data_IF_414300121867
#
_entry.id   IF_414300121867
#
_cell.length_a   1.000
_cell.length_b   1.000
_cell.length_c   1.000
_cell.angle_alpha   90.00
_cell.angle_beta   90.00
_cell.angle_gamma   90.00
#
_symmetry.space_group_name_H-M   'P 1'
#
loop_
_entity.id
_entity.type
_entity.pdbx_description
1 polymer ?
#
# COMPACT_ATOMS: atom_id res chain seq x y z
N UNK A 1 -21.08 -7.29 -22.70
CA UNK A 1 -21.61 -8.27 -22.20
C UNK A 1 -21.45 -9.07 -20.88
N UNK A 2 -22.00 -10.29 -21.06
CA UNK A 2 -21.47 -11.35 -20.47
C UNK A 2 -19.72 -11.50 -19.96
N UNK A 3 -19.23 -11.13 -20.86
CA UNK A 3 -18.06 -11.30 -21.21
C UNK A 3 -17.72 -10.42 -19.90
N UNK A 4 -18.00 -9.50 -18.88
CA UNK A 4 -18.01 -8.61 -17.97
C UNK A 4 -17.83 -9.40 -16.60
N UNK A 5 -18.08 -10.69 -17.02
CA UNK A 5 -18.35 -11.53 -15.60
C UNK A 5 -17.18 -12.36 -15.84
N UNK A 6 -16.22 -11.96 -14.85
CA UNK A 6 -15.05 -12.61 -15.61
C UNK A 6 -14.80 -13.40 -13.77
N UNK A 7 -14.76 -14.40 -14.23
CA UNK A 7 -14.54 -15.45 -12.55
C UNK A 7 -12.99 -14.71 -11.88
N UNK A 8 -12.91 -14.97 -10.48
CA UNK A 8 -11.83 -14.70 -9.26
C UNK A 8 -11.23 -14.63 -10.31
N UNK A 9 -10.20 -16.16 -10.63
CA UNK A 9 -9.09 -16.59 -10.85
C UNK A 9 -8.89 -15.96 -12.12
N UNK A 10 -9.38 -15.85 -13.47
CA UNK A 10 -9.01 -15.01 -14.48
C UNK A 10 -9.01 -13.88 -14.42
N UNK A 11 -9.95 -13.14 -13.30
CA UNK A 11 -9.67 -11.22 -13.21
C UNK A 11 -8.27 -11.52 -12.36
N UNK A 12 -7.71 -12.31 -11.77
CA UNK A 12 -6.42 -12.16 -11.05
C UNK A 12 -5.21 -12.04 -11.76
N UNK A 13 -5.67 -12.81 -12.98
CA UNK A 13 -4.53 -12.75 -14.23
C UNK A 13 -4.43 -11.71 -15.06
N UNK A 14 -5.85 -11.44 -15.21
CA UNK A 14 -5.90 -10.12 -16.07
C UNK A 14 -5.13 -8.60 -15.09
N UNK A 15 -5.20 -9.30 -13.79
CA UNK A 15 -4.54 -7.78 -12.99
C UNK A 15 -3.20 -7.84 -12.54
N UNK A 16 -2.92 -9.04 -12.62
CA UNK A 16 -1.47 -8.76 -12.94
C UNK A 16 -0.74 -9.12 -13.94
N UNK A 17 -1.28 -8.81 -14.65
CA UNK A 17 -0.84 -8.20 -16.29
C UNK A 17 -0.56 -6.77 -16.57
N UNK A 18 -1.82 -6.64 -16.33
CA UNK A 18 -1.94 -4.97 -16.17
C UNK A 18 -1.76 -4.30 -15.02
N UNK A 19 -1.37 -4.49 -13.97
CA UNK A 19 -0.01 -4.58 -12.73
C UNK A 19 1.43 -4.22 -13.39
N UNK A 20 1.75 -4.84 -14.63
CA UNK A 20 2.88 -5.53 -14.89
C UNK A 20 3.05 -4.42 -16.02
N UNK A 21 1.60 -4.22 -16.69
CA UNK A 21 2.11 -2.79 -17.79
C UNK A 21 2.20 -1.48 -17.25
N UNK A 22 1.24 -1.19 -16.00
CA UNK A 22 1.51 0.08 -15.52
C UNK A 22 2.86 0.21 -14.41
N UNK A 23 3.24 -0.75 -14.32
CA UNK A 23 4.48 -0.71 -13.03
C UNK A 23 5.71 -0.61 -13.90
N UNK A 24 5.55 -1.32 -15.19
CA UNK A 24 6.79 -1.34 -15.82
C UNK A 24 8.21 -1.88 -15.37
N UNK A 25 8.69 -0.69 -14.81
CA UNK A 25 10.41 -0.91 -14.74
C UNK A 25 10.51 -0.81 -13.55
N UNK A 26 9.44 -0.72 -12.64
CA UNK A 26 9.69 0.20 -11.53
C UNK A 26 10.41 -1.51 -10.70
N UNK A 27 11.29 -2.11 -11.22
CA UNK A 27 12.07 -2.97 -10.30
C UNK A 27 12.32 -2.97 -9.21
N UNK A 28 12.79 -3.60 -8.21
CA UNK A 28 14.24 -3.29 -7.37
C UNK A 28 13.30 -2.62 -5.64
N UNK A 29 12.34 -2.15 -5.79
CA UNK A 29 11.37 -1.40 -5.07
C UNK A 29 11.45 -2.25 -3.69
N UNK A 30 11.89 -1.53 -2.72
CA UNK A 30 11.69 -1.75 -1.34
C UNK A 30 10.24 -1.46 -1.24
N UNK A 31 8.87 -2.31 -0.71
CA UNK A 31 7.71 -2.12 -0.26
C UNK A 31 7.40 -2.32 0.84
N UNK A 32 6.80 -1.54 1.74
CA UNK A 32 6.44 -2.52 3.10
C UNK A 32 5.16 -1.89 3.14
N UNK A 33 4.33 -3.30 3.20
CA UNK A 33 2.76 -3.26 3.44
C UNK A 33 2.22 -3.40 4.65
N UNK A 34 1.53 -2.82 5.48
CA UNK A 34 0.56 -3.17 6.92
C UNK A 34 -0.64 -2.94 7.27
N UNK A 35 -0.92 -4.13 6.35
CA UNK A 35 -2.29 -4.47 6.42
C UNK A 35 -2.78 -5.64 7.15
N UNK A 36 -3.88 -6.06 8.13
CA UNK A 36 -4.17 -6.60 9.11
C UNK A 36 -5.00 -8.10 8.08
N UNK A 37 -5.71 -7.12 7.31
CA UNK A 37 -6.10 -8.41 6.14
C UNK A 37 -5.24 -9.06 5.60
N UNK A 38 -5.34 -10.48 5.96
CA UNK A 38 -4.07 -11.41 5.26
C UNK A 38 -4.33 -11.55 3.94
N UNK A 39 -5.50 -11.39 3.20
CA UNK A 39 -5.86 -11.90 2.08
C UNK A 39 -5.45 -11.04 0.52
N UNK A 40 -6.17 -10.19 1.39
CA UNK A 40 -5.46 -8.63 0.35
C UNK A 40 -3.93 -8.29 0.77
N UNK A 41 -3.29 -8.43 1.83
CA UNK A 41 -1.78 -8.67 1.92
C UNK A 41 -1.28 -9.73 1.20
N UNK A 42 -1.45 -10.57 1.44
CA UNK A 42 -0.96 -11.84 0.57
C UNK A 42 -0.95 -11.60 -0.82
N UNK A 43 -1.98 -11.18 -1.51
CA UNK A 43 -2.34 -10.61 -2.63
C UNK A 43 -1.28 -9.85 -3.46
N UNK A 44 -1.12 -8.69 -2.77
CA UNK A 44 -0.77 -7.41 -2.84
C UNK A 44 0.85 -8.19 -2.99
N UNK A 45 1.12 -8.80 -1.91
CA UNK A 45 2.66 -9.34 -1.87
C UNK A 45 3.43 -9.73 -2.98
N UNK A 46 2.77 -11.00 -3.51
CA UNK A 46 2.69 -11.96 -4.47
C UNK A 46 2.66 -10.83 -5.54
N UNK A 47 2.20 -10.06 -5.78
CA UNK A 47 1.82 -9.42 -6.75
C UNK A 47 3.50 -8.47 -7.24
N UNK A 48 3.58 -7.54 -6.12
CA UNK A 48 4.49 -6.90 -6.38
C UNK A 48 6.12 -7.50 -6.46
N UNK A 49 6.28 -8.51 -5.54
CA UNK A 49 6.95 -9.56 -5.67
C UNK A 49 7.34 -9.82 -7.23
N UNK A 50 6.66 -10.49 -7.59
CA UNK A 50 6.40 -10.63 -8.78
C UNK A 50 7.34 -9.56 -10.28
N UNK A 51 6.68 -8.75 -9.94
CA UNK A 51 7.41 -7.50 -10.55
C UNK A 51 8.83 -7.50 -10.29
N UNK A 52 9.45 -7.66 -9.08
CA UNK A 52 10.84 -8.05 -8.75
C UNK A 52 11.24 -6.72 -7.80
N UNK A 53 9.95 -6.81 -7.09
CA UNK A 53 9.88 -5.49 -5.35
C UNK A 53 10.59 -6.49 -4.47
N UNK A 54 10.65 -6.00 -3.24
CA UNK A 54 11.03 -6.99 -2.24
C UNK A 54 9.79 -6.03 -1.38
N UNK A 55 8.96 -6.95 -0.58
CA UNK A 55 8.05 -6.67 0.49
C UNK A 55 8.45 -7.04 1.04
N UNK A 56 8.21 -6.38 2.72
CA UNK A 56 8.22 -6.74 3.45
C UNK A 56 6.62 -6.63 4.37
N UNK A 57 6.32 -7.30 5.12
CA UNK A 57 5.00 -7.01 5.59
C UNK A 57 4.56 -6.62 7.12
N UNK A 58 3.93 -5.94 7.62
CA UNK A 58 3.22 -5.73 9.06
C UNK A 58 2.02 -6.17 9.47
N UNK A 59 1.25 -6.85 10.31
CA UNK A 59 -0.65 -6.91 10.63
C UNK A 59 -0.70 -5.62 11.47
N UNK A 60 -0.13 -5.01 11.54
CA UNK A 60 -1.06 -3.45 12.70
C UNK A 60 0.56 -2.34 12.78
N UNK A 61 0.10 -1.71 13.03
CA UNK A 61 1.06 -0.58 13.47
C UNK A 61 2.41 -0.75 14.56
N UNK A 62 2.07 -1.47 15.48
CA UNK A 62 3.33 -1.82 16.18
C UNK A 62 4.17 -2.65 15.65
N UNK A 63 3.75 -3.42 14.99
CA UNK A 63 4.43 -4.59 14.23
C UNK A 63 5.02 -3.83 13.32
N UNK A 64 4.62 -2.76 12.40
CA UNK A 64 5.36 -2.06 11.25
C UNK A 64 6.50 -1.30 12.43
N UNK A 65 6.19 -0.64 13.12
CA UNK A 65 7.01 0.19 14.32
C UNK A 65 8.62 -0.48 14.19
N UNK A 66 7.96 -1.69 15.06
CA UNK A 66 9.18 -2.61 15.71
C UNK A 66 10.33 -2.95 14.19
N UNK A 67 9.55 -3.32 13.00
CA UNK A 67 10.46 -3.89 11.98
C UNK A 67 11.12 -2.49 11.02
N UNK A 68 10.34 -1.28 10.91
CA UNK A 68 11.09 -0.11 10.41
C UNK A 68 12.45 0.62 11.27
N UNK A 69 11.82 0.62 12.78
CA UNK A 69 12.82 0.79 13.50
C UNK A 69 14.71 -0.10 13.45
N UNK A 70 14.26 -1.46 12.72
CA UNK A 70 15.55 -2.35 13.04
C UNK A 70 15.74 -2.38 11.70
N UNK A 71 15.43 -1.62 10.86
CA UNK A 71 15.76 -1.69 9.17
C UNK A 71 16.85 -0.76 8.84
N UNK A 72 18.13 -0.78 8.58
CA UNK A 72 19.06 0.02 7.72
C UNK A 72 18.72 0.79 6.70
N UNK A 73 17.99 -0.20 5.88
CA UNK A 73 17.20 0.64 4.71
C UNK A 73 16.00 0.54 4.99
N UNK A 74 15.69 1.52 4.73
CA UNK A 74 14.10 2.12 4.90
C UNK A 74 13.25 1.46 3.26
N UNK A 75 12.41 1.28 3.42
CA UNK A 75 11.27 1.03 2.45
C UNK A 75 11.66 2.17 1.40
N UNK A 76 11.19 2.16 0.10
CA UNK A 76 10.46 3.25 -1.05
C UNK A 76 9.27 3.76 -0.77
N UNK A 77 8.08 2.67 -0.43
CA UNK A 77 6.73 3.04 -0.12
C UNK A 77 6.15 2.51 1.27
N UNK A 78 5.48 2.71 1.33
CA UNK A 78 4.28 2.43 2.54
C UNK A 78 2.99 2.29 1.98
N UNK A 79 2.30 1.07 2.21
CA UNK A 79 1.43 1.00 1.63
C UNK A 79 0.58 0.51 3.38
N UNK A 80 -0.32 0.86 3.66
CA UNK A 80 -0.79 1.78 5.94
C UNK A 80 -2.67 1.29 5.37
N UNK A 81 -3.22 0.75 5.88
CA UNK A 81 -4.35 0.28 6.24
C UNK A 81 -4.53 0.99 7.32
N UNK A 82 -5.76 1.96 7.43
CA UNK A 82 -6.34 2.98 8.76
C UNK A 82 -7.11 1.80 9.94
N UNK A 83 -7.78 0.63 9.56
CA UNK A 83 -8.51 0.18 10.64
C UNK A 83 -7.67 -0.85 10.64
N UNK A 84 -6.60 -1.28 11.86
CA UNK A 84 -6.62 -2.37 12.21
C UNK A 84 -6.37 -2.07 13.77
N UNK A 85 -6.04 -3.73 14.25
CA UNK A 85 -6.19 -3.98 15.74
C UNK A 85 -4.70 -3.47 16.16
N UNK A 86 -4.88 -3.04 17.53
CA UNK A 86 -3.25 -3.14 18.64
C UNK A 86 -2.96 -1.27 18.38
N UNK A 87 -3.00 -0.64 16.81
CA UNK A 87 -2.24 -0.01 16.05
C UNK A 87 -2.99 0.79 15.08
N UNK A 88 -3.51 1.31 14.41
CA UNK A 88 -4.77 2.01 14.00
C UNK A 88 -3.25 2.67 12.98
N UNK A 89 -3.84 2.78 11.52
CA UNK A 89 -2.78 3.95 10.64
C UNK A 89 -2.71 5.20 11.27
N UNK A 90 -3.95 5.50 11.86
CA UNK A 90 -4.14 7.13 12.19
C UNK A 90 -2.38 7.45 13.22
N UNK A 91 -2.75 6.10 14.44
CA UNK A 91 -1.66 6.14 15.49
C UNK A 91 -0.23 6.08 15.01
N UNK A 92 -0.42 4.76 14.11
CA UNK A 92 1.00 4.98 13.41
C UNK A 92 1.21 6.11 12.37
N UNK A 93 1.08 6.69 11.97
CA UNK A 93 1.23 8.15 11.28
C UNK A 93 1.55 8.77 12.45
N UNK A 94 0.89 8.95 13.12
CA UNK A 94 1.47 9.96 14.64
C UNK A 94 2.34 9.32 15.24
N UNK A 95 2.80 8.26 15.35
CA UNK A 95 4.46 7.72 16.24
C UNK A 95 5.53 8.22 15.12
N UNK A 96 4.86 8.11 13.67
CA UNK A 96 6.27 8.21 13.05
C UNK A 96 7.10 10.25 12.66
N UNK A 97 5.85 10.76 12.74
CA UNK A 97 5.98 11.67 12.85
C UNK A 97 7.33 12.90 12.73
N UNK A 98 8.01 12.35 13.93
CA UNK A 98 9.17 12.86 14.21
C UNK A 98 10.09 12.15 13.75
N UNK A 99 10.41 10.90 13.05
CA UNK A 99 10.54 10.14 12.67
C UNK A 99 11.36 10.49 11.43
N UNK A 100 12.95 9.53 10.74
CA UNK A 100 13.11 9.65 9.30
C UNK A 100 11.89 8.86 8.88
N UNK A 101 10.87 7.58 9.19
CA UNK A 101 10.08 7.31 8.45
C UNK A 101 9.19 7.96 7.90
N UNK A 102 9.17 9.41 8.47
CA UNK A 102 8.14 10.29 7.82
C UNK A 102 8.41 10.55 6.34
N UNK A 103 9.75 10.55 5.87
CA UNK A 103 9.92 11.30 4.64
C UNK A 103 9.20 9.98 3.73
N UNK A 104 8.87 8.65 4.05
CA UNK A 104 8.35 8.22 3.06
C UNK A 104 7.27 8.34 2.60
N UNK A 105 7.18 8.21 0.92
CA UNK A 105 6.03 8.15 0.31
C UNK A 105 4.74 7.01 1.24
N UNK A 106 3.66 7.19 1.55
CA UNK A 106 2.49 6.31 2.51
C UNK A 106 1.47 6.39 1.54
N UNK A 107 0.70 5.49 0.55
CA UNK A 107 -0.49 5.19 0.34
C UNK A 107 -1.30 4.39 1.41
N UNK A 108 -2.33 5.20 1.75
CA UNK A 108 -3.25 4.72 2.80
C UNK A 108 -4.21 4.32 1.55
N UNK A 109 -4.85 2.65 2.25
CA UNK A 109 -5.94 2.00 2.11
C UNK A 109 -6.79 1.91 3.28
N UNK A 110 -8.14 2.23 2.70
CA UNK A 110 -9.42 2.53 3.42
C UNK A 110 -10.24 1.39 3.34
N UNK A 111 -11.16 0.83 3.86
CA UNK A 111 -12.94 0.80 3.44
C UNK A 111 -13.36 1.68 4.47
N UNK A 112 -13.03 2.27 5.39
CA UNK A 112 -13.71 2.90 6.13
C UNK A 112 -14.33 4.36 5.47
N UNK A 113 -15.46 4.94 6.28
CA UNK A 113 -15.71 6.53 5.20
C UNK A 113 -14.89 7.36 6.37
N UNK A 114 -14.73 8.15 5.83
CA UNK A 114 -13.95 9.38 6.55
C UNK A 114 -14.25 10.84 6.62
N UNK A 115 -14.65 11.74 7.98
CA UNK A 115 -14.89 12.75 7.98
C UNK A 115 -13.61 13.99 7.43
N UNK A 116 -14.24 14.74 7.69
CA UNK A 116 -13.42 16.04 6.53
C UNK A 116 -12.00 16.47 7.22
N UNK A 117 -12.29 15.75 9.00
CA UNK A 117 -11.12 16.26 9.81
C UNK A 117 -10.22 15.26 9.13
N UNK A 118 -10.60 13.49 9.10
CA UNK A 118 -9.92 12.55 8.83
C UNK A 118 -8.98 12.85 7.24
N UNK A 119 -10.18 13.27 6.60
CA UNK A 119 -9.57 13.74 5.18
C UNK A 119 -8.08 14.56 5.13
N UNK A 120 -8.69 15.41 6.03
CA UNK A 120 -7.72 16.58 6.23
C UNK A 120 -6.05 16.19 6.22
N UNK A 121 -6.16 15.29 7.79
CA UNK A 121 -4.62 14.60 8.41
C UNK A 121 -4.32 14.51 7.06
N UNK A 122 -5.09 13.29 6.77
CA UNK A 122 -4.55 12.27 5.58
C UNK A 122 -3.83 13.07 4.63
N UNK A 123 -4.64 13.75 3.87
CA UNK A 123 -4.31 14.99 3.04
C UNK A 123 -2.42 15.27 3.21
N UNK A 124 -2.34 15.85 4.46
CA UNK A 124 -0.88 16.69 4.66
C UNK A 124 -0.07 15.60 5.20
N UNK A 125 -0.64 14.23 5.50
CA UNK A 125 0.85 13.09 6.35
C UNK A 125 0.91 12.50 5.33
N UNK A 126 -0.15 12.31 3.82
CA UNK A 126 0.21 10.62 3.20
C UNK A 126 -0.23 11.79 2.23
N UNK A 127 0.53 10.33 0.68
CA UNK A 127 0.87 10.50 -0.11
C UNK A 127 -0.81 10.97 -1.17
N UNK A 128 -1.62 9.70 -0.76
CA UNK A 128 -2.85 9.45 -1.33
C UNK A 128 -3.34 8.15 -0.71
N UNK A 129 -4.96 8.81 -0.86
CA UNK A 129 -6.20 7.81 -0.22
C UNK A 129 -6.45 6.59 -1.03
N UNK A 130 -6.61 5.58 -0.86
CA UNK A 130 -7.09 4.32 -1.92
C UNK A 130 -8.32 3.92 -1.28
N UNK A 131 -9.54 4.18 -1.80
CA UNK A 131 -10.55 3.05 -0.51
C UNK A 131 -10.80 2.39 -1.33
N UNK A 132 -10.85 1.13 -0.39
CA UNK A 132 -10.76 -0.47 -0.82
C UNK A 132 -12.22 -0.63 -1.39
N UNK A 133 -11.95 -1.09 -2.75
CA UNK A 133 -13.06 -1.58 -3.58
C UNK A 133 -12.79 -2.74 -4.39
N UNK A 134 -13.33 -3.05 -5.55
CA UNK A 134 -13.08 -4.09 -6.75
C UNK A 134 -11.50 -3.74 -7.36
N UNK A 135 -11.45 -2.51 -7.31
CA UNK A 135 -10.28 -2.10 -8.03
C UNK A 135 -9.17 -1.43 -7.42
N UNK A 136 -9.31 -2.25 -5.89
CA UNK A 136 -8.02 -1.76 -4.91
C UNK A 136 -6.64 -2.24 -5.00
N UNK A 137 -6.67 -2.90 -5.56
CA UNK A 137 -5.20 -3.74 -6.36
C UNK A 137 -4.73 -2.78 -7.39
N UNK A 138 -5.47 -2.67 -8.65
CA UNK A 138 -4.77 -1.90 -9.91
C UNK A 138 -5.08 -0.14 -9.16
N UNK A 139 -5.65 0.02 -8.36
CA UNK A 139 -5.47 1.57 -7.86
C UNK A 139 -3.72 1.66 -6.80
N UNK A 140 -3.69 0.90 -6.44
CA UNK A 140 -2.51 0.18 -5.60
C UNK A 140 -1.42 0.69 -6.80
N UNK A 141 -1.55 -0.28 -8.09
CA UNK A 141 -0.06 -0.43 -9.08
C UNK A 141 -0.13 1.49 -9.69
N UNK A 142 -1.09 1.91 -9.84
CA UNK A 142 -1.52 2.58 -10.24
C UNK A 142 -0.54 4.14 -9.30
N UNK A 143 -0.79 4.29 -8.29
CA UNK A 143 -0.32 5.06 -7.19
C UNK A 143 1.12 5.08 -7.01
N UNK A 144 1.03 3.36 -7.38
CA UNK A 144 2.90 3.83 -7.02
C UNK A 144 3.77 4.34 -8.15
N UNK A 145 2.85 4.01 -9.49
CA UNK A 145 3.70 4.34 -10.54
C UNK A 145 4.01 5.89 -10.89
N UNK A 146 2.78 6.80 -10.18
CA UNK A 146 2.85 8.28 -9.90
C UNK A 146 3.54 8.53 -8.76
N UNK A 147 3.79 7.66 -7.71
CA UNK A 147 4.81 7.94 -7.17
C UNK A 147 6.63 8.04 -7.44
N UNK A 148 6.44 7.05 -8.24
CA UNK A 148 7.77 6.32 -9.05
C UNK A 148 8.15 7.52 -9.64
N UNK A 149 7.59 7.85 -10.84
CA UNK A 149 7.18 9.04 -11.96
C UNK A 149 7.77 10.54 -11.11
N UNK A 150 7.28 10.69 -10.19
CA UNK A 150 7.64 12.03 -9.79
C UNK A 150 8.86 12.19 -8.58
N UNK A 151 9.25 10.75 -8.40
CA UNK A 151 10.29 10.84 -7.35
C UNK A 151 11.79 10.59 -8.71
N UNK A 152 11.60 9.88 -9.60
CA UNK A 152 12.56 9.41 -10.69
C UNK A 152 12.86 10.55 -11.69
#
# INVERSE_FOLDING_TARGET
GAADFVSKPIEKDRLINSIQTLIGKSENLKICIIEDDENLRFTVKEILEKQGNIVTEASNGKEALIKLNKEENLPDIILLDLMMPIMNGFEFLSQIKDTKIKSIPILVLTGADLDDNDKSFLKNETEKVIHKTDDTVLSIAEEINNVIKRTG
#
